data_IF_290943673709
#
_entry.id   IF_290943673709
#
_cell.length_a   1.000
_cell.length_b   1.000
_cell.length_c   1.000
_cell.angle_alpha   90.00
_cell.angle_beta   90.00
_cell.angle_gamma   90.00
#
_symmetry.space_group_name_H-M   'P 1'
#
loop_
_entity.id
_entity.type
_entity.pdbx_description
1 polymer ?
#
# COMPACT_ATOMS: atom_id res chain seq x y z
N UNK A 1 20.84 29.69 -4.57
CA UNK A 1 19.49 30.26 -4.72
C UNK A 1 19.02 29.21 -5.32
N UNK A 2 17.54 28.33 -4.82
CA UNK A 2 17.38 27.33 -5.70
C UNK A 2 15.96 28.03 -6.89
N UNK A 3 16.01 27.78 -8.11
CA UNK A 3 15.31 28.43 -8.91
C UNK A 3 13.81 27.52 -8.85
N UNK A 4 12.68 27.98 -9.14
CA UNK A 4 11.64 27.48 -8.81
C UNK A 4 11.31 27.10 -9.81
N UNK A 5 11.05 25.44 -9.86
CA UNK A 5 10.35 24.66 -10.80
C UNK A 5 9.45 25.40 -11.93
N UNK A 6 9.78 25.33 -13.00
CA UNK A 6 8.11 25.88 -14.01
C UNK A 6 6.97 24.99 -14.08
N UNK A 7 6.11 25.40 -14.76
CA UNK A 7 4.80 24.28 -14.77
C UNK A 7 5.09 23.09 -15.10
N UNK A 8 6.01 23.49 -16.67
CA UNK A 8 6.36 22.05 -17.73
C UNK A 8 7.03 21.42 -16.82
N UNK A 9 8.02 22.25 -16.26
CA UNK A 9 9.09 21.32 -15.24
C UNK A 9 8.29 20.26 -14.51
N UNK A 10 7.38 20.76 -13.77
CA UNK A 10 6.29 19.71 -12.77
C UNK A 10 5.72 18.93 -12.98
N UNK A 11 5.39 19.45 -14.25
CA UNK A 11 4.27 18.38 -14.99
C UNK A 11 5.30 17.03 -15.56
N UNK A 12 6.54 17.38 -15.89
CA UNK A 12 7.25 16.14 -15.92
C UNK A 12 7.80 15.49 -15.24
N UNK A 13 8.23 16.31 -14.32
CA UNK A 13 8.66 15.46 -12.82
C UNK A 13 7.57 14.59 -12.25
N UNK A 14 5.87 14.99 -12.39
CA UNK A 14 5.12 14.28 -11.97
C UNK A 14 5.02 12.69 -12.94
N UNK A 15 5.22 13.14 -14.50
CA UNK A 15 4.74 11.96 -14.85
C UNK A 15 6.03 10.79 -14.44
N UNK A 16 6.91 11.24 -14.22
CA UNK A 16 8.08 10.54 -13.74
C UNK A 16 8.04 9.68 -12.45
N UNK A 17 7.61 10.57 -11.55
CA UNK A 17 6.90 9.78 -10.40
C UNK A 17 5.85 9.07 -10.19
N UNK A 18 5.48 9.28 -11.30
CA UNK A 18 3.81 8.40 -11.62
C UNK A 18 4.18 7.40 -11.66
N UNK A 19 5.62 7.09 -12.35
CA UNK A 19 6.44 5.98 -12.90
C UNK A 19 6.73 4.81 -11.85
N UNK A 20 7.73 6.14 -11.15
CA UNK A 20 7.96 5.21 -9.70
C UNK A 20 7.35 4.95 -8.76
N UNK A 21 6.04 5.24 -8.30
CA UNK A 21 5.22 4.98 -7.83
C UNK A 21 4.83 4.00 -8.26
N UNK A 22 4.21 3.76 -9.36
CA UNK A 22 4.02 2.60 -9.98
C UNK A 22 4.85 1.36 -9.73
N UNK A 23 5.71 1.69 -10.05
CA UNK A 23 7.13 0.54 -10.16
C UNK A 23 7.39 -0.19 -8.69
N UNK A 24 7.14 1.28 -7.77
CA UNK A 24 7.46 0.52 -5.86
C UNK A 24 5.89 -0.47 -5.50
N UNK A 25 4.82 0.37 -6.37
CA UNK A 25 3.60 -0.24 -6.11
C UNK A 25 3.91 -1.95 -6.61
N UNK A 26 4.34 -2.25 -7.64
CA UNK A 26 4.13 -3.56 -7.85
C UNK A 26 5.44 -4.45 -7.69
N UNK A 27 6.36 -3.53 -6.96
CA UNK A 27 7.20 -3.88 -6.13
C UNK A 27 6.62 -4.56 -4.77
N UNK A 28 5.64 -3.89 -4.51
CA UNK A 28 5.25 -4.19 -2.98
C UNK A 28 4.29 -5.79 -3.26
N UNK A 29 3.96 -5.61 -4.65
CA UNK A 29 3.11 -7.04 -4.81
C UNK A 29 3.65 -8.28 -5.10
N UNK A 30 5.09 -8.10 -5.71
CA UNK A 30 5.87 -8.86 -5.95
C UNK A 30 6.53 -9.90 -5.03
N UNK A 31 6.94 -8.73 -3.69
CA UNK A 31 7.46 -8.77 -2.40
C UNK A 31 6.57 -10.03 -1.59
N UNK A 32 5.11 -9.55 -1.71
CA UNK A 32 4.29 -10.01 -0.96
C UNK A 32 4.50 -11.49 -1.02
N UNK A 33 4.04 -11.48 -2.83
CA UNK A 33 3.94 -12.78 -3.64
C UNK A 33 4.87 -14.02 -3.25
N UNK A 34 5.95 -13.15 -3.03
CA UNK A 34 7.10 -14.13 -2.55
C UNK A 34 6.72 -14.36 -0.99
N UNK A 35 6.52 -13.76 -0.15
CA UNK A 35 6.44 -13.80 1.35
C UNK A 35 5.28 -14.80 1.55
N UNK A 36 4.12 -14.73 0.60
CA UNK A 36 3.22 -15.71 0.73
C UNK A 36 3.82 -16.99 0.06
N UNK A 37 4.61 -17.46 -0.72
CA UNK A 37 5.29 -18.61 -1.48
C UNK A 37 5.74 -19.35 -0.35
N UNK A 38 6.94 -18.47 0.56
CA UNK A 38 7.36 -18.84 1.28
C UNK A 38 7.01 -19.73 2.40
N UNK A 39 5.78 -18.88 3.13
CA UNK A 39 4.81 -19.43 4.43
C UNK A 39 4.34 -20.78 3.25
N UNK A 40 3.69 -20.74 1.98
CA UNK A 40 2.67 -21.92 1.90
C UNK A 40 4.43 -23.50 1.76
N UNK A 41 5.36 -22.86 1.43
CA UNK A 41 6.20 -23.89 1.29
C UNK A 41 6.98 -24.49 2.79
N UNK A 42 7.10 -23.43 3.77
CA UNK A 42 7.05 -23.75 4.80
C UNK A 42 6.62 -24.62 5.82
N UNK A 43 4.79 -24.37 5.50
CA UNK A 43 4.11 -24.99 5.92
C UNK A 43 3.82 -26.54 5.48
N UNK A 44 3.91 -26.37 3.92
CA UNK A 44 4.05 -28.11 3.25
C UNK A 44 5.04 -28.83 3.52
N UNK A 45 6.59 -28.54 4.25
CA UNK A 45 7.14 -28.71 4.68
C UNK A 45 7.06 -29.70 6.43
N UNK A 46 6.60 -28.87 6.62
CA UNK A 46 6.86 -28.85 8.41
C UNK A 46 5.26 -28.69 8.96
N UNK A 47 4.38 -28.54 8.05
CA UNK A 47 2.99 -28.31 8.73
C UNK A 47 2.27 -27.50 9.19
N UNK A 48 1.21 -27.08 8.92
CA UNK A 48 0.48 -26.18 9.51
C UNK A 48 -0.38 -26.52 10.72
N UNK A 49 0.51 -25.46 11.93
CA UNK A 49 0.08 -25.32 13.44
C UNK A 49 -1.44 -25.20 12.88
N UNK A 50 -2.29 -24.58 12.83
CA UNK A 50 -4.06 -24.11 12.43
C UNK A 50 -4.17 -23.80 11.34
N UNK A 51 -4.29 -24.94 10.91
CA UNK A 51 -5.05 -24.79 8.90
C UNK A 51 -6.34 -24.27 8.64
N UNK A 52 -7.05 -23.85 10.20
CA UNK A 52 -8.02 -23.34 9.89
C UNK A 52 -7.98 -21.77 10.12
N UNK A 53 -7.08 -21.12 10.54
CA UNK A 53 -6.65 -19.90 10.87
C UNK A 53 -5.38 -18.88 9.41
N UNK A 54 -6.07 -18.39 9.08
CA UNK A 54 -5.37 -17.49 7.78
C UNK A 54 -4.36 -16.55 8.65
N UNK A 55 -2.92 -17.16 7.94
CA UNK A 55 -1.96 -16.02 8.33
C UNK A 55 -0.87 -16.64 9.51
N UNK A 56 -0.39 -15.72 10.19
CA UNK A 56 0.42 -16.30 11.00
C UNK A 56 -0.09 -15.52 12.74
N UNK A 57 0.30 -16.26 14.03
CA UNK A 57 0.19 -15.77 15.13
C UNK A 57 1.05 -15.53 15.73
N UNK A 58 2.22 -14.05 15.85
CA UNK A 58 3.07 -13.62 16.59
C UNK A 58 3.18 -14.21 17.46
N UNK A 59 2.12 -14.17 18.57
CA UNK A 59 2.17 -14.70 19.78
C UNK A 59 2.49 -16.19 20.10
N UNK A 60 2.25 -17.02 19.57
CA UNK A 60 2.02 -18.36 19.46
C UNK A 60 3.56 -18.98 19.24
N UNK A 61 4.13 -20.22 20.52
CA UNK A 61 5.20 -20.40 20.03
C UNK A 61 5.34 -21.38 18.50
N UNK A 62 3.96 -22.17 18.11
CA UNK A 62 3.98 -22.45 17.33
C UNK A 62 4.66 -22.15 16.22
N UNK A 63 4.76 -21.20 15.71
CA UNK A 63 4.62 -20.23 14.61
C UNK A 63 6.14 -19.71 14.76
N UNK A 64 6.62 -19.70 15.35
CA UNK A 64 8.45 -19.44 16.08
C UNK A 64 9.38 -19.58 14.55
N UNK A 65 9.12 -20.79 14.04
CA UNK A 65 10.04 -21.44 12.96
C UNK A 65 9.47 -20.72 11.99
N UNK A 66 7.96 -20.68 11.65
CA UNK A 66 7.78 -19.94 9.90
C UNK A 66 8.42 -18.68 10.12
N UNK A 67 8.55 -17.78 11.13
CA UNK A 67 8.78 -16.84 11.29
C UNK A 67 10.14 -16.38 11.41
N UNK A 68 10.98 -17.24 11.99
CA UNK A 68 11.79 -17.17 11.85
C UNK A 68 12.93 -17.63 10.39
N UNK A 69 12.23 -18.64 9.45
CA UNK A 69 12.32 -18.55 8.06
C UNK A 69 12.17 -17.92 7.22
N UNK A 70 10.98 -17.12 7.37
CA UNK A 70 10.74 -15.64 6.79
C UNK A 70 10.56 -14.52 6.63
N UNK A 71 12.06 -14.49 7.44
CA UNK A 71 11.84 -13.09 8.33
C UNK A 71 13.09 -12.47 7.00
N UNK A 72 13.74 -12.97 6.04
CA UNK A 72 14.48 -11.98 5.41
C UNK A 72 13.19 -11.49 3.95
N UNK A 73 12.09 -12.64 3.73
CA UNK A 73 11.27 -12.28 3.03
C UNK A 73 10.37 -11.10 3.63
N UNK A 74 10.38 -11.13 4.79
CA UNK A 74 9.39 -10.54 5.35
C UNK A 74 10.02 -9.05 5.28
N UNK A 75 10.99 -8.71 5.51
CA UNK A 75 12.08 -7.67 5.53
C UNK A 75 12.26 -7.25 4.17
N UNK A 76 12.20 -7.80 3.60
CA UNK A 76 12.03 -7.02 1.76
C UNK A 76 10.58 -6.48 1.70
N UNK A 77 9.54 -7.17 2.17
CA UNK A 77 8.38 -6.45 1.69
C UNK A 77 8.77 -5.74 2.71
N UNK A 78 8.83 -4.98 3.63
CA UNK A 78 8.65 -4.26 4.60
C UNK A 78 9.55 -3.02 3.93
N UNK A 79 10.91 -3.31 3.46
CA UNK A 79 11.31 -2.28 2.51
C UNK A 79 10.88 -1.76 1.58
N UNK A 80 10.27 -2.56 0.46
CA UNK A 80 9.56 -2.24 -0.77
C UNK A 80 7.89 -1.03 -0.28
N UNK A 81 7.74 -1.68 1.03
CA UNK A 81 6.50 -1.13 1.36
C UNK A 81 6.94 0.56 1.67
N UNK A 82 7.87 0.56 2.55
CA UNK A 82 8.70 1.76 2.43
C UNK A 82 9.10 2.48 1.30
N UNK A 83 9.62 2.00 0.28
CA UNK A 83 10.05 2.71 -0.91
C UNK A 83 8.64 3.33 -1.61
N UNK A 84 7.55 2.35 -1.75
CA UNK A 84 6.49 2.47 -2.15
C UNK A 84 6.10 4.38 -1.26
N UNK A 85 6.08 3.95 -0.26
CA UNK A 85 5.38 5.24 0.81
C UNK A 85 6.05 6.85 0.17
N UNK A 86 7.37 6.57 0.36
CA UNK A 86 8.08 7.48 -0.15
C UNK A 86 7.81 8.05 -1.64
N UNK A 87 8.00 7.24 -2.63
CA UNK A 87 7.66 7.51 -3.62
C UNK A 87 6.41 8.17 -4.30
N UNK A 88 5.21 7.47 -3.18
CA UNK A 88 4.09 8.39 -3.10
C UNK A 88 4.28 9.68 -2.33
N UNK A 89 4.89 10.26 -1.53
CA UNK A 89 5.16 10.84 -0.58
C UNK A 89 5.75 12.44 -1.78
N UNK A 90 6.46 11.97 -2.30
CA UNK A 90 7.23 12.68 -3.52
C UNK A 90 6.28 13.05 -4.82
N UNK A 91 5.62 12.04 -5.10
CA UNK A 91 4.69 12.30 -6.49
C UNK A 91 3.33 13.30 -5.70
N UNK A 92 2.95 13.24 -4.35
CA UNK A 92 1.89 14.23 -3.52
C UNK A 92 2.48 15.68 -3.58
N UNK A 93 3.62 15.38 -3.07
CA UNK A 93 3.79 16.85 -3.10
C UNK A 93 4.53 17.62 -4.29
N UNK A 94 4.68 17.06 -5.67
CA UNK A 94 5.27 17.46 -6.39
C UNK A 94 3.59 17.84 -7.56
N UNK A 95 2.66 17.04 -6.97
CA UNK A 95 1.07 17.52 -7.62
C UNK A 95 0.37 19.11 -6.74
N UNK A 96 1.04 18.90 -5.54
CA UNK A 96 0.47 20.33 -4.61
C UNK A 96 1.26 21.80 -5.60
N UNK A 97 2.61 20.50 -5.21
CA UNK A 97 3.03 22.40 -5.89
C UNK A 97 2.47 22.95 -7.54
N UNK A 98 2.00 21.60 -8.63
CA UNK A 98 1.74 22.40 -9.67
C UNK A 98 0.17 23.17 -9.42
N UNK A 99 -0.77 22.36 -8.19
CA UNK A 99 -1.87 22.83 -7.74
C UNK A 99 -1.57 24.54 -7.69
N UNK A 100 -0.77 24.29 -6.76
CA UNK A 100 -0.38 26.23 -6.45
C UNK A 100 0.01 27.16 -7.15
N UNK A 101 0.76 26.59 -8.56
CA UNK A 101 1.43 27.24 -9.40
C UNK A 101 0.21 27.37 -10.26
N UNK A 102 -0.73 26.27 -10.94
CA UNK A 102 -1.91 26.78 -11.57
C UNK A 102 -2.95 27.04 -10.74
N UNK A 103 -3.26 27.57 -9.64
CA UNK A 103 -4.50 28.27 -9.00
C UNK A 103 -5.30 27.25 -8.31
N UNK A 104 -5.29 25.74 -8.68
CA UNK A 104 -6.21 24.91 -9.11
C UNK A 104 -6.44 24.91 -7.26
N UNK A 105 -8.14 24.23 -6.75
CA UNK A 105 -8.14 23.92 -5.34
C UNK A 105 -7.75 22.26 -5.00
N UNK A 106 -7.39 22.58 -3.83
CA UNK A 106 -6.44 21.39 -2.75
C UNK A 106 -8.05 20.40 -2.69
N UNK A 107 -9.72 21.27 -2.63
CA UNK A 107 -10.33 20.48 -2.29
C UNK A 107 -10.70 19.09 -3.19
N UNK A 108 -11.37 17.84 -2.88
CA UNK A 108 -11.82 17.32 -3.89
C UNK A 108 -12.98 17.92 -4.86
N UNK A 109 -13.36 18.13 -6.07
CA UNK A 109 -14.19 18.16 -7.03
C UNK A 109 -15.71 18.64 -6.19
N UNK A 110 -15.83 17.36 -5.87
CA UNK A 110 -17.01 16.70 -5.48
C UNK A 110 -17.84 17.18 -3.99
N UNK A 111 -16.34 17.77 -3.54
CA UNK A 111 -16.92 18.33 -2.05
C UNK A 111 -18.48 18.97 -2.15
N UNK A 112 -18.19 19.49 -3.29
CA UNK A 112 -19.63 20.68 -3.10
C UNK A 112 -20.78 19.86 -1.95
N UNK A 113 -21.67 20.41 -1.40
CA UNK A 113 -22.62 19.48 -1.01
C UNK A 113 -23.19 18.26 -1.56
N UNK A 114 -22.06 17.66 -1.86
CA UNK A 114 -22.89 15.70 -2.20
C UNK A 114 -23.30 15.40 -1.59
N UNK A 115 -24.55 15.12 -1.06
CA UNK A 115 -24.90 14.23 -0.34
C UNK A 115 -24.26 12.39 -0.43
N UNK A 116 -23.45 12.59 -0.06
CA UNK A 116 -23.27 11.22 -0.15
C UNK A 116 -24.17 10.20 0.24
N UNK A 117 -24.59 9.80 -0.27
CA UNK A 117 -25.46 8.66 -0.28
C UNK A 117 -24.79 7.99 1.28
N UNK A 118 -25.38 7.57 2.07
CA UNK A 118 -24.80 7.15 2.99
C UNK A 118 -24.56 5.61 2.75
N UNK A 119 -23.40 5.55 2.84
CA UNK A 119 -22.79 4.73 2.56
C UNK A 119 -22.87 3.70 3.33
N UNK A 120 -23.74 2.91 2.36
CA UNK A 120 -24.22 2.24 2.99
C UNK A 120 -23.24 1.33 3.76
N UNK A 121 -23.39 1.30 3.93
CA UNK A 121 -22.95 0.71 4.60
C UNK A 121 -22.88 -0.65 4.85
N UNK A 122 -22.39 -0.65 4.39
CA UNK A 122 -22.08 -1.31 4.39
C UNK A 122 -21.20 -2.18 4.91
N UNK A 123 -21.53 -1.82 4.70
CA UNK A 123 -20.71 -2.19 5.27
C UNK A 123 -20.66 -3.79 5.83
N UNK A 124 -20.75 -4.28 5.51
CA UNK A 124 -20.94 -4.22 5.98
C UNK A 124 -20.32 -5.08 5.98
N UNK A 125 -20.16 -5.51 6.10
CA UNK A 125 -19.67 -5.47 6.38
C UNK A 125 -19.60 -6.80 6.86
N UNK A 126 -19.86 -7.26 6.80
CA UNK A 126 -19.80 -7.15 7.06
C UNK A 126 -19.80 -8.52 7.35
N UNK A 127 -20.01 -8.28 7.41
CA UNK A 127 -20.09 -8.74 7.91
C UNK A 127 -19.33 -9.14 8.25
N UNK A 128 -20.09 -9.84 8.04
CA UNK A 128 -19.84 -9.36 7.74
C UNK A 128 -19.47 -9.43 7.53
N UNK A 129 -19.34 -10.07 7.56
CA UNK A 129 -19.77 -9.73 7.45
C UNK A 129 -19.61 -9.72 7.42
N UNK A 130 -20.03 -9.64 6.80
CA UNK A 130 -20.19 -8.93 7.21
C UNK A 130 -20.46 -8.86 6.79
N UNK A 131 -20.52 -9.62 6.32
CA UNK A 131 -20.75 -8.53 6.52
C UNK A 131 -20.52 -8.51 5.89
N UNK A 132 -21.18 -8.43 5.95
CA UNK A 132 -21.10 -7.49 5.64
C UNK A 132 -20.84 -7.40 6.40
N UNK A 133 -21.44 -7.43 5.43
CA UNK A 133 -21.54 -6.58 5.27
C UNK A 133 -20.65 -6.50 5.12
#
# INVERSE_FOLDING_TARGET
>A
VKKKSTKNELKALIVELSIDHHRAHRGVQMRRSELNDEYQRYFRTYGDPDPNYRGIRWDDPRYEGVINHTNEAYDRLRKAKQKRYSAKRRLDTAVRRLMILTGVSFAAPDEAPVQRPALKVVRRFTAGGETLQ
#
